data_IF_782745479694
#
_entry.id   IF_782745479694
#
_cell.length_a   1.000
_cell.length_b   1.000
_cell.length_c   1.000
_cell.angle_alpha   90.00
_cell.angle_beta   90.00
_cell.angle_gamma   90.00
#
_symmetry.space_group_name_H-M   'P 1'
#
loop_
_entity.id
_entity.type
_entity.pdbx_description
1 polymer ?
#
# COMPACT_ATOMS: atom_id res chain seq x y z
N UNK A 1 -11.50 22.48 0.83
CA UNK A 1 -10.47 23.31 0.62
C UNK A 1 -10.62 23.74 -0.68
N UNK A 2 -11.11 24.87 -1.33
CA UNK A 2 -10.94 25.12 -2.73
C UNK A 2 -10.04 26.21 -3.10
N UNK A 3 -9.07 25.37 -4.06
CA UNK A 3 -7.76 26.66 -4.03
C UNK A 3 -8.04 26.52 -5.75
N UNK A 4 -7.66 28.00 -6.30
CA UNK A 4 -7.90 28.31 -7.63
C UNK A 4 -6.49 27.78 -8.46
N UNK A 5 -6.73 28.19 -9.33
CA UNK A 5 -5.53 27.83 -10.32
C UNK A 5 -3.79 28.29 -9.83
N UNK A 6 -4.33 30.09 -9.58
CA UNK A 6 -2.64 30.48 -9.19
C UNK A 6 -2.25 30.25 -7.94
N UNK A 7 -3.33 30.27 -7.13
CA UNK A 7 -2.86 29.66 -5.73
C UNK A 7 -2.32 28.11 -5.46
N UNK A 8 -2.95 27.42 -6.46
CA UNK A 8 -1.90 25.79 -6.45
C UNK A 8 -0.95 26.22 -7.27
N UNK A 9 -0.64 26.69 -8.28
CA UNK A 9 0.64 26.88 -8.45
C UNK A 9 1.78 27.45 -7.69
N UNK A 10 1.58 28.72 -6.75
CA UNK A 10 1.80 29.37 -5.58
C UNK A 10 2.14 28.54 -4.51
N UNK A 11 1.54 27.63 -4.40
CA UNK A 11 1.86 26.58 -3.11
C UNK A 11 3.37 25.99 -3.09
N UNK A 12 4.34 26.48 -2.02
CA UNK A 12 5.25 25.91 -1.74
C UNK A 12 5.05 24.22 -1.53
N UNK A 13 4.57 23.66 -1.13
CA UNK A 13 4.17 22.19 -1.25
C UNK A 13 3.13 21.85 -1.66
N UNK A 14 3.42 20.86 -2.97
CA UNK A 14 2.09 20.59 -3.48
C UNK A 14 2.08 18.90 -3.14
N UNK A 15 0.67 18.57 -3.23
CA UNK A 15 -0.20 17.35 -2.60
C UNK A 15 -1.09 16.78 -3.82
N UNK A 16 -0.78 15.72 -4.29
CA UNK A 16 -2.02 15.37 -5.06
C UNK A 16 -2.31 14.16 -4.79
N UNK A 17 -3.60 14.31 -3.90
CA UNK A 17 -4.01 12.49 -4.30
C UNK A 17 -5.25 12.16 -5.21
N UNK A 18 -4.71 11.13 -5.81
CA UNK A 18 -5.44 10.45 -6.75
C UNK A 18 -6.77 9.46 -6.07
N UNK A 19 -7.38 9.65 -5.94
CA UNK A 19 -8.85 8.69 -5.62
C UNK A 19 -9.77 8.40 -6.77
N UNK A 20 -10.35 7.12 -6.42
CA UNK A 20 -11.31 6.35 -7.61
C UNK A 20 -10.84 4.54 -7.32
N UNK A 21 -11.70 4.28 -8.50
CA UNK A 21 -11.82 2.74 -8.57
C UNK A 21 -10.82 2.27 -8.90
N UNK A 22 -10.64 0.83 -8.83
CA UNK A 22 -9.30 0.20 -9.78
C UNK A 22 -9.90 0.61 -11.62
N UNK A 23 -8.80 0.38 -12.08
CA UNK A 23 -8.72 0.52 -13.11
C UNK A 23 -9.27 2.28 -13.95
N UNK A 24 -9.53 3.19 -13.35
CA UNK A 24 -9.68 4.44 -13.52
C UNK A 24 -8.51 5.64 -13.53
N UNK A 25 -7.24 4.98 -14.25
CA UNK A 25 -6.11 5.62 -14.65
C UNK A 25 -5.11 6.00 -13.56
N UNK A 26 -5.54 6.04 -12.41
CA UNK A 26 -4.89 6.70 -11.16
C UNK A 26 -3.24 6.31 -11.50
N UNK A 27 -2.86 5.32 -11.64
CA UNK A 27 -1.60 4.72 -11.44
C UNK A 27 -0.61 5.29 -13.09
N UNK A 28 -1.45 5.65 -13.81
CA UNK A 28 -1.03 5.96 -15.43
C UNK A 28 -0.91 7.61 -15.22
N UNK A 29 -1.78 8.21 -14.80
CA UNK A 29 -1.66 9.61 -14.19
C UNK A 29 -0.45 10.23 -13.32
N UNK A 30 -0.25 9.42 -12.44
CA UNK A 30 0.89 9.28 -11.19
C UNK A 30 2.47 9.29 -12.14
N UNK A 31 2.10 8.11 -12.63
CA UNK A 31 3.76 7.50 -14.03
C UNK A 31 3.66 8.74 -14.52
N UNK A 32 2.48 10.21 -14.79
CA UNK A 32 3.05 10.90 -15.89
C UNK A 32 3.59 12.40 -15.46
N UNK A 33 3.38 12.28 -13.95
CA UNK A 33 4.20 13.62 -13.17
C UNK A 33 6.00 13.06 -13.59
N UNK A 34 6.54 14.17 -13.40
CA UNK A 34 8.01 13.78 -13.70
C UNK A 34 8.81 13.39 -12.26
N UNK A 35 9.32 12.16 -12.15
CA UNK A 35 9.97 11.69 -11.24
C UNK A 35 10.80 12.19 -10.20
N UNK A 36 11.70 13.46 -11.26
CA UNK A 36 12.31 14.01 -10.18
C UNK A 36 11.90 15.46 -9.59
N UNK A 37 10.61 15.51 -10.01
CA UNK A 37 9.88 16.68 -8.98
C UNK A 37 9.09 16.70 -7.97
N UNK A 38 8.51 15.02 -8.21
CA UNK A 38 7.08 14.54 -7.99
C UNK A 38 7.53 13.24 -6.99
N UNK A 39 7.37 12.82 -6.03
CA UNK A 39 7.76 11.50 -5.31
C UNK A 39 6.21 11.18 -5.28
N UNK A 40 6.52 9.82 -5.78
CA UNK A 40 5.10 8.40 -6.12
C UNK A 40 5.29 7.85 -5.02
N UNK A 41 3.64 8.43 -3.97
CA UNK A 41 3.76 7.75 -3.06
C UNK A 41 2.38 6.62 -3.31
N UNK A 42 2.34 5.53 -3.32
CA UNK A 42 1.34 4.44 -3.10
C UNK A 42 0.56 3.59 -1.76
N UNK A 43 -0.61 3.80 -1.53
CA UNK A 43 -0.89 3.80 -0.40
C UNK A 43 -1.44 2.05 -0.64
N UNK A 44 -2.08 1.54 -1.63
CA UNK A 44 -1.81 0.55 -1.40
C UNK A 44 -0.43 -0.87 -1.97
N UNK A 45 0.52 -0.39 -2.45
CA UNK A 45 2.02 -1.08 -2.12
C UNK A 45 2.66 -0.64 -0.83
N UNK A 46 2.27 0.60 -0.05
CA UNK A 46 2.30 0.07 1.53
C UNK A 46 1.39 -0.41 2.30
N UNK A 47 0.45 -0.66 2.22
CA UNK A 47 -0.47 -2.07 2.87
C UNK A 47 0.42 -3.27 2.15
N UNK A 48 -0.16 -3.39 1.31
CA UNK A 48 0.15 -4.46 0.67
C UNK A 48 1.86 -4.88 1.12
N UNK A 49 2.35 -4.57 1.32
CA UNK A 49 4.38 -4.44 1.81
C UNK A 49 4.45 -4.50 3.04
N UNK A 50 4.19 -3.61 3.78
CA UNK A 50 4.35 -3.61 5.05
C UNK A 50 3.55 -3.58 6.41
N UNK A 51 2.05 -3.59 5.97
CA UNK A 51 1.27 -3.37 6.97
C UNK A 51 0.77 -4.60 6.83
N UNK A 52 0.14 -5.46 5.60
CA UNK A 52 -0.37 -6.85 5.28
C UNK A 52 0.15 -7.92 5.85
N UNK A 53 1.45 -7.76 5.51
CA UNK A 53 2.95 -8.91 5.89
C UNK A 53 2.59 -10.12 6.82
N UNK A 54 2.59 -9.43 8.21
CA UNK A 54 2.94 -10.31 9.60
C UNK A 54 1.17 -10.30 9.41
N UNK A 55 -0.06 -9.95 9.16
CA UNK A 55 -1.66 -10.15 9.49
C UNK A 55 -1.75 -11.38 8.47
N UNK A 56 -1.21 -11.81 7.11
CA UNK A 56 -1.32 -12.52 6.48
C UNK A 56 -0.74 -13.73 6.71
N UNK A 57 0.92 -13.68 7.01
CA UNK A 57 1.51 -15.05 7.65
C UNK A 57 0.68 -15.22 9.36
N UNK A 58 0.32 -14.52 9.65
CA UNK A 58 -0.05 -15.24 11.42
C UNK A 58 -1.77 -15.80 10.68
N UNK A 59 -2.51 -15.18 10.01
CA UNK A 59 -3.66 -15.87 9.94
C UNK A 59 -3.46 -17.16 8.78
N UNK A 60 -2.36 -17.21 7.81
CA UNK A 60 -1.62 -18.49 7.39
C UNK A 60 -1.31 -19.56 8.32
N UNK A 61 -0.33 -18.99 9.56
CA UNK A 61 -0.23 -19.84 10.97
C UNK A 61 -0.89 -20.25 11.51
N UNK A 62 -1.86 -19.23 11.97
CA UNK A 62 -3.48 -19.83 12.50
C UNK A 62 -4.54 -20.75 11.81
N UNK A 63 -4.55 -20.80 10.84
CA UNK A 63 -4.84 -21.67 9.62
C UNK A 63 -4.60 -23.10 9.61
N UNK A 64 -3.06 -23.18 9.65
CA UNK A 64 -1.93 -24.26 9.76
C UNK A 64 -2.41 -24.68 10.92
N UNK A 65 -2.37 -24.24 12.07
CA UNK A 65 -2.56 -25.01 13.36
C UNK A 65 -3.41 -25.77 13.30
N UNK A 66 -4.70 -25.94 12.50
CA UNK A 66 -5.69 -26.71 12.92
C UNK A 66 -5.19 -28.20 12.11
N UNK A 67 -4.48 -28.31 11.62
CA UNK A 67 -4.19 -29.23 10.84
C UNK A 67 -2.97 -29.90 11.94
N UNK A 68 -3.27 -31.13 13.07
CA UNK A 68 -2.31 -31.61 13.81
C UNK A 68 -0.97 -31.47 13.73
N UNK A 69 -0.47 -32.26 12.70
CA UNK A 69 1.18 -32.32 12.03
C UNK A 69 1.67 -31.35 12.11
N UNK A 70 1.22 -30.24 11.23
CA UNK A 70 0.96 -28.78 11.18
C UNK A 70 1.47 -27.84 12.32
N UNK A 71 0.39 -27.89 12.97
CA UNK A 71 0.52 -27.24 14.60
C UNK A 71 2.00 -27.77 15.48
N UNK A 72 2.07 -29.21 15.56
CA UNK A 72 3.17 -29.21 16.37
C UNK A 72 4.50 -29.15 15.65
N UNK A 73 4.92 -29.10 14.21
CA UNK A 73 5.70 -28.83 13.55
C UNK A 73 6.19 -27.10 13.72
N UNK A 74 5.00 -26.15 13.89
CA UNK A 74 4.92 -24.81 13.98
C UNK A 74 5.00 -24.43 15.72
N UNK A 75 5.04 -25.69 16.26
CA UNK A 75 5.19 -25.14 17.90
C UNK A 75 6.61 -25.69 18.29
N UNK A 76 6.91 -26.27 17.69
CA UNK A 76 8.85 -26.99 17.64
C UNK A 76 9.67 -26.03 16.93
N UNK A 77 9.38 -24.59 16.21
CA UNK A 77 9.84 -24.32 15.79
C UNK A 77 10.88 -24.81 14.46
N UNK A 78 10.12 -25.97 14.10
CA UNK A 78 10.48 -26.81 12.83
C UNK A 78 10.28 -26.69 11.37
N UNK A 79 9.47 -25.55 11.24
CA UNK A 79 8.66 -24.89 10.16
C UNK A 79 8.85 -23.51 10.54
#
# INVERSE_FOLDING_TARGET
MHMNRKQFMDWPNKAITLLGMSGVGKTTLANKLPKGSWFHYSGDYRIGTKYLQEPILDNVKRQAMRVPFLRDLLRSDSI
#
